data_IF_443401959314
#
_entry.id   IF_443401959314
#
_cell.length_a   1.000
_cell.length_b   1.000
_cell.length_c   1.000
_cell.angle_alpha   90.00
_cell.angle_beta   90.00
_cell.angle_gamma   90.00
#
_symmetry.space_group_name_H-M   'P 1'
#
loop_
_entity.id
_entity.type
_entity.pdbx_description
1 polymer ?
#
# COMPACT_ATOMS: atom_id res chain seq x y z
N UNK A 1 -23.17 -0.68 19.91
CA UNK A 1 -22.66 0.15 20.60
C UNK A 1 -22.16 1.25 19.97
N UNK A 2 -22.63 2.65 20.36
CA UNK A 2 -22.41 3.92 20.30
C UNK A 2 -20.66 4.24 20.04
N UNK A 3 -20.06 4.07 18.95
CA UNK A 3 -18.61 4.80 18.78
C UNK A 3 -18.97 5.99 19.05
N UNK A 4 -18.16 6.87 19.68
CA UNK A 4 -17.51 7.96 20.26
C UNK A 4 -16.94 8.60 19.34
N UNK A 5 -17.58 9.92 18.48
CA UNK A 5 -16.98 11.04 17.61
C UNK A 5 -15.67 10.62 17.64
N UNK A 6 -14.43 10.78 16.64
CA UNK A 6 -13.25 11.00 16.59
C UNK A 6 -12.39 9.71 17.05
N UNK A 7 -13.26 8.02 17.83
CA UNK A 7 -12.31 7.17 17.54
C UNK A 7 -12.26 6.10 16.36
N UNK A 8 -10.95 6.14 15.24
CA UNK A 8 -11.18 4.93 14.42
C UNK A 8 -11.22 3.65 15.22
N UNK A 9 -12.18 2.93 14.29
CA UNK A 9 -12.85 1.48 15.16
C UNK A 9 -11.79 0.54 14.36
N UNK A 10 -11.36 -0.24 15.00
CA UNK A 10 -10.65 -1.09 14.98
C UNK A 10 -11.44 -2.68 14.70
N UNK A 11 -11.18 -3.28 13.75
CA UNK A 11 -12.25 -4.29 13.25
C UNK A 11 -11.39 -5.35 12.67
N UNK A 12 -11.39 -6.76 13.64
CA UNK A 12 -10.79 -8.13 13.11
C UNK A 12 -11.62 -8.88 11.73
N UNK A 13 -11.64 -9.76 10.53
CA UNK A 13 -12.38 -10.28 9.81
C UNK A 13 -11.57 -11.71 9.65
N UNK A 14 -11.72 -12.36 9.41
CA UNK A 14 -11.86 -14.10 9.25
C UNK A 14 -12.00 -14.21 8.30
N UNK A 15 -11.74 -14.92 6.79
CA UNK A 15 -12.23 -15.21 5.56
C UNK A 15 -11.26 -16.67 4.75
N UNK A 16 -12.40 -17.25 4.34
CA UNK A 16 -11.19 -18.29 3.29
C UNK A 16 -10.46 -18.21 2.25
N UNK A 17 -10.84 -17.13 1.64
CA UNK A 17 -10.11 -16.53 0.10
C UNK A 17 -9.75 -15.11 0.10
N UNK A 18 -9.17 -14.37 -0.61
CA UNK A 18 -8.83 -13.27 -1.01
C UNK A 18 -10.14 -12.45 -1.42
N UNK A 19 -10.74 -12.81 -2.24
CA UNK A 19 -12.26 -12.28 -2.81
C UNK A 19 -12.89 -12.06 -1.48
N UNK A 20 -13.44 -13.38 -0.98
CA UNK A 20 -13.89 -13.07 0.55
C UNK A 20 -13.92 -12.05 1.18
N UNK A 21 -12.36 -12.04 1.75
CA UNK A 21 -11.67 -10.75 2.53
C UNK A 21 -12.20 -9.62 2.13
N UNK A 22 -12.10 -8.87 0.85
CA UNK A 22 -11.84 -7.99 0.60
C UNK A 22 -13.28 -7.65 0.26
N UNK A 23 -14.18 -8.38 0.26
CA UNK A 23 -15.37 -7.77 0.56
C UNK A 23 -16.29 -8.11 1.72
N UNK A 24 -15.81 -8.85 2.97
CA UNK A 24 -15.92 -8.60 3.86
C UNK A 24 -14.99 -7.73 4.83
N UNK A 25 -13.59 -7.21 3.82
CA UNK A 25 -13.61 -5.72 4.26
C UNK A 25 -14.08 -4.67 4.34
N UNK A 26 -14.59 -4.49 2.97
CA UNK A 26 -15.77 -3.09 2.56
C UNK A 26 -16.97 -2.88 3.15
N UNK A 27 -17.51 -4.22 3.40
CA UNK A 27 -18.58 -4.74 4.71
C UNK A 27 -18.35 -3.98 5.96
N UNK A 28 -17.04 -4.62 6.76
CA UNK A 28 -16.86 -4.00 7.86
C UNK A 28 -16.40 -1.96 7.72
N UNK A 29 -15.87 -1.66 7.04
CA UNK A 29 -15.67 -0.24 6.71
C UNK A 29 -17.03 0.43 6.74
N UNK A 30 -17.87 -0.01 5.72
CA UNK A 30 -18.97 0.53 5.53
C UNK A 30 -20.07 0.71 6.55
N UNK A 31 -19.80 0.16 6.95
CA UNK A 31 -21.14 -0.34 8.73
C UNK A 31 -20.41 0.19 9.63
N UNK A 32 -19.31 -0.02 9.87
CA UNK A 32 -19.06 0.59 11.32
C UNK A 32 -18.01 1.09 11.39
N UNK A 33 -17.17 1.96 10.10
CA UNK A 33 -16.23 3.11 10.10
C UNK A 33 -17.05 4.40 9.90
N UNK A 34 -16.23 5.01 10.93
CA UNK A 34 -16.35 6.80 11.29
C UNK A 34 -16.67 7.59 9.61
N UNK A 35 -17.64 8.14 9.97
CA UNK A 35 -17.47 9.26 8.91
C UNK A 35 -16.37 10.37 8.53
N UNK A 36 -15.22 10.56 8.24
CA UNK A 36 -14.50 11.60 7.77
C UNK A 36 -14.30 12.02 6.69
N UNK A 37 -13.41 13.34 6.59
CA UNK A 37 -13.60 14.23 5.64
C UNK A 37 -12.22 14.26 5.34
N UNK A 38 -11.95 14.09 3.96
CA UNK A 38 -10.74 14.14 3.61
C UNK A 38 -9.71 15.36 2.58
N UNK A 39 -8.36 15.56 2.50
CA UNK A 39 -7.99 16.41 1.50
C UNK A 39 -8.43 16.34 0.00
N UNK A 40 -9.00 15.08 -0.14
CA UNK A 40 -9.47 14.43 -1.65
C UNK A 40 -10.89 15.00 -1.82
N UNK A 41 -11.49 15.66 -1.13
CA UNK A 41 -12.69 15.67 -0.81
C UNK A 41 -13.33 16.91 -1.61
N UNK A 42 -13.61 16.81 -3.06
CA UNK A 42 -13.95 17.61 -4.05
C UNK A 42 -14.75 19.28 -2.69
N UNK A 43 -14.50 20.14 -3.83
CA UNK A 43 -15.20 21.46 -3.20
C UNK A 43 -15.88 22.20 -4.30
N UNK A 44 -16.88 22.90 -4.30
CA UNK A 44 -17.31 23.70 -5.15
C UNK A 44 -16.68 25.37 -4.82
N UNK A 45 -16.85 25.93 -5.64
CA UNK A 45 -16.68 27.10 -6.01
C UNK A 45 -16.50 28.03 -4.44
N UNK A 46 -17.36 28.06 -3.90
CA UNK A 46 -17.56 28.59 -2.18
C UNK A 46 -16.97 27.53 -0.89
N UNK A 47 -16.56 26.41 -1.23
CA UNK A 47 -15.63 25.99 -0.62
C UNK A 47 -16.51 24.58 0.15
N UNK A 48 -17.49 24.44 0.26
CA UNK A 48 -18.55 23.55 0.05
C UNK A 48 -18.45 21.90 -0.22
N UNK A 49 -18.42 21.14 0.40
CA UNK A 49 -17.58 20.00 -0.01
C UNK A 49 -19.14 19.41 -1.21
N UNK A 50 -18.44 18.61 -2.10
CA UNK A 50 -19.42 18.60 -3.43
C UNK A 50 -19.61 16.81 -2.92
N UNK A 51 -18.55 15.92 -2.30
CA UNK A 51 -18.38 14.55 -2.09
C UNK A 51 -18.86 14.28 -0.48
N UNK A 52 -19.78 13.35 -0.25
CA UNK A 52 -19.84 12.44 0.53
C UNK A 52 -18.36 12.14 1.56
N UNK A 53 -18.78 12.40 2.89
CA UNK A 53 -17.48 12.61 3.60
C UNK A 53 -16.99 10.54 3.69
N UNK A 54 -15.90 9.89 3.79
CA UNK A 54 -15.32 8.94 3.42
C UNK A 54 -15.90 7.86 5.07
N UNK A 55 -15.51 6.63 4.44
CA UNK A 55 -15.87 5.92 6.03
C UNK A 55 -13.94 5.48 6.11
N UNK A 56 -13.74 5.48 7.30
CA UNK A 56 -12.20 5.19 7.98
C UNK A 56 -13.04 4.19 8.92
N UNK A 57 -11.94 3.12 9.03
CA UNK A 57 -11.78 2.09 9.58
C UNK A 57 -10.26 1.09 9.89
N UNK A 58 -9.77 1.19 10.87
CA UNK A 58 -8.23 0.09 10.74
C UNK A 58 -9.15 -1.68 10.85
N UNK A 59 -8.73 -2.07 10.04
CA UNK A 59 -9.19 -3.68 9.59
C UNK A 59 -7.98 -4.50 9.47
N UNK A 60 -7.85 -5.80 10.69
CA UNK A 60 -7.09 -6.98 10.75
C UNK A 60 -7.64 -7.60 9.89
N UNK A 61 -6.92 -8.48 8.54
CA UNK A 61 -8.01 -9.51 8.12
C UNK A 61 -6.80 -10.97 8.36
N UNK A 62 -7.74 -12.01 8.36
CA UNK A 62 -6.63 -13.28 8.38
C UNK A 62 -7.42 -13.46 7.18
N UNK A 63 -6.65 -14.14 6.42
CA UNK A 63 -7.20 -15.18 4.87
C UNK A 63 -6.33 -16.79 5.31
N UNK A 64 -7.58 -17.67 5.63
CA UNK A 64 -7.25 -18.98 5.74
C UNK A 64 -6.32 -19.82 4.13
N UNK A 65 -6.58 -19.68 3.18
CA UNK A 65 -6.10 -19.94 2.23
C UNK A 65 -6.41 -19.08 1.04
N UNK A 66 -5.07 -18.49 0.92
CA UNK A 66 -5.07 -17.02 -0.31
C UNK A 66 -4.69 -17.45 -1.56
N UNK A 67 -4.43 -18.82 -1.58
CA UNK A 67 -4.67 -19.89 -2.81
C UNK A 67 -5.88 -20.11 -3.75
N UNK A 68 -7.12 -20.40 -2.90
CA UNK A 68 -8.69 -20.58 -3.00
C UNK A 68 -9.13 -20.23 -4.07
N UNK A 69 -9.66 -20.74 -4.90
CA UNK A 69 -10.63 -20.00 -6.05
C UNK A 69 -11.53 -19.79 -5.64
N UNK A 70 -12.51 -18.17 -5.98
CA UNK A 70 -11.56 -17.84 -7.13
C UNK A 70 -10.66 -16.69 -6.12
N UNK A 71 -9.75 -16.32 -7.26
CA UNK A 71 -8.07 -16.00 -6.62
C UNK A 71 -8.35 -14.64 -6.21
N UNK A 72 -9.09 -13.91 -7.09
CA UNK A 72 -9.29 -12.29 -7.11
C UNK A 72 -10.74 -11.98 -7.13
N UNK A 73 -11.08 -11.07 -6.52
CA UNK A 73 -12.28 -10.72 -6.41
C UNK A 73 -13.14 -9.67 -7.97
N UNK A 74 -14.00 -10.09 -8.56
CA UNK A 74 -14.76 -9.56 -9.60
C UNK A 74 -14.81 -7.79 -9.77
N UNK A 75 -15.09 -7.37 -8.48
CA UNK A 75 -15.12 -6.41 -8.20
C UNK A 75 -13.36 -5.04 -8.85
N UNK A 76 -12.61 -6.15 -9.04
CA UNK A 76 -10.81 -6.21 -8.90
C UNK A 76 -10.82 -5.62 -10.88
N UNK A 77 -11.23 -4.36 -11.21
CA UNK A 77 -10.68 -3.70 -12.48
C UNK A 77 -9.38 -3.93 -12.82
N UNK A 78 -8.63 -4.75 -11.97
CA UNK A 78 -7.34 -4.82 -12.27
C UNK A 78 -7.23 -5.44 -13.84
N UNK A 79 -6.08 -5.05 -14.60
CA UNK A 79 -5.35 -4.61 -15.52
C UNK A 79 -4.05 -5.98 -14.50
N UNK A 80 -4.64 -7.22 -14.50
CA UNK A 80 -3.93 -8.15 -13.63
C UNK A 80 -2.64 -8.45 -14.70
N UNK A 81 -2.47 -8.38 -15.91
CA UNK A 81 -1.59 -8.06 -16.50
C UNK A 81 -0.34 -7.01 -16.09
N UNK A 82 -0.40 -5.57 -15.70
CA UNK A 82 0.04 -4.96 -15.73
C UNK A 82 0.46 -4.75 -14.25
N UNK A 83 -0.32 -5.59 -12.94
CA UNK A 83 0.44 -5.79 -12.20
C UNK A 83 1.35 -6.57 -11.62
N UNK A 84 1.20 -7.71 -12.39
CA UNK A 84 2.51 -8.82 -12.78
C UNK A 84 3.59 -8.27 -13.22
N UNK A 85 3.87 -7.32 -14.56
CA UNK A 85 4.46 -6.60 -14.87
C UNK A 85 5.13 -5.77 -13.90
N UNK A 86 4.49 -4.84 -13.05
CA UNK A 86 5.50 -4.13 -12.18
C UNK A 86 6.21 -4.88 -11.01
N UNK A 87 5.62 -6.05 -10.81
CA UNK A 87 6.13 -7.03 -9.96
C UNK A 87 7.27 -7.27 -10.84
N UNK A 88 7.31 -7.76 -11.78
CA UNK A 88 8.49 -8.39 -12.42
C UNK A 88 9.53 -7.38 -12.78
N UNK A 89 9.51 -5.27 -12.27
CA UNK A 89 9.61 -4.54 -12.41
C UNK A 89 10.21 -4.16 -13.55
N UNK A 90 9.26 -4.08 -14.12
CA UNK A 90 8.85 -3.45 -16.20
C UNK A 90 8.67 -2.06 -15.98
N UNK A 91 8.45 -1.39 -14.67
CA UNK A 91 8.27 0.06 -14.76
C UNK A 91 9.34 1.01 -14.33
N UNK A 92 10.40 0.04 -13.39
CA UNK A 92 11.46 0.52 -12.51
C UNK A 92 12.15 1.38 -13.25
N UNK A 93 12.22 1.62 -14.38
CA UNK A 93 13.23 2.25 -15.61
C UNK A 93 12.36 3.92 -15.84
N UNK A 94 11.04 3.88 -15.36
CA UNK A 94 10.07 5.02 -15.28
C UNK A 94 10.41 5.92 -13.71
N UNK A 95 11.31 4.90 -13.12
CA UNK A 95 11.63 5.93 -11.63
C UNK A 95 12.37 6.97 -11.57
N UNK A 96 12.10 8.08 -10.95
CA UNK A 96 13.07 8.79 -11.00
C UNK A 96 14.23 8.78 -10.05
N UNK A 97 14.97 9.11 -10.21
CA UNK A 97 16.35 9.43 -9.76
C UNK A 97 16.24 9.66 -8.26
N UNK A 98 17.26 9.01 -7.28
CA UNK A 98 16.78 9.65 -6.17
C UNK A 98 17.20 11.01 -5.46
N UNK A 99 17.75 11.17 -6.18
CA UNK A 99 19.15 12.84 -6.35
C UNK A 99 18.02 14.12 -6.67
N UNK A 100 17.23 13.08 -7.67
CA UNK A 100 16.18 14.27 -8.45
C UNK A 100 14.94 14.27 -7.28
N UNK A 101 14.68 13.45 -6.72
CA UNK A 101 13.79 13.98 -5.94
C UNK A 101 14.01 14.71 -4.40
N UNK A 102 15.29 14.20 -4.05
CA UNK A 102 15.90 15.28 -2.87
C UNK A 102 16.07 16.80 -3.51
N UNK A 103 16.24 16.91 -4.23
CA UNK A 103 16.73 18.33 -4.66
C UNK A 103 15.11 18.87 -4.76
N UNK A 104 14.33 18.09 -5.41
CA UNK A 104 12.74 19.09 -5.38
C UNK A 104 12.04 18.35 -6.15
N UNK A 105 11.20 17.44 -6.63
CA UNK A 105 10.56 17.38 -7.75
C UNK A 105 9.26 18.23 -7.26
N UNK A 106 8.79 18.37 -8.80
CA UNK A 106 6.85 18.97 -8.65
C UNK A 106 6.05 17.47 -9.21
N UNK A 107 5.82 16.55 -8.08
CA UNK A 107 5.01 15.58 -8.16
C UNK A 107 3.85 15.84 -9.00
N UNK A 108 3.39 17.14 -9.56
CA UNK A 108 2.04 17.15 -10.71
C UNK A 108 2.47 17.42 -12.25
N UNK A 109 3.80 17.18 -12.61
CA UNK A 109 4.47 16.87 -13.39
C UNK A 109 5.29 16.29 -13.80
N UNK A 110 5.49 14.81 -12.97
CA UNK A 110 6.14 13.71 -13.31
C UNK A 110 5.71 12.76 -14.82
N UNK A 111 5.17 13.87 -16.04
CA UNK A 111 4.63 13.10 -17.11
C UNK A 111 4.44 11.40 -16.99
N UNK A 112 5.51 10.50 -17.52
CA UNK A 112 5.05 9.08 -17.48
C UNK A 112 6.17 8.45 -16.36
N UNK A 113 6.83 9.57 -15.35
CA UNK A 113 7.67 8.85 -14.71
C UNK A 113 6.77 8.60 -13.25
N UNK A 114 7.37 7.77 -12.30
CA UNK A 114 6.84 7.81 -10.89
C UNK A 114 8.32 7.97 -9.72
N UNK A 115 7.64 8.27 -8.53
CA UNK A 115 9.03 8.70 -7.52
C UNK A 115 9.10 6.77 -6.72
N UNK A 116 8.25 6.39 -7.70
CA UNK A 116 8.65 4.78 -6.78
C UNK A 116 7.57 3.62 -7.43
N UNK A 117 8.65 2.68 -7.64
CA UNK A 117 7.48 1.11 -7.55
C UNK A 117 7.83 0.11 -6.50
N UNK A 118 6.63 -0.47 -6.17
CA UNK A 118 6.73 -1.25 -5.37
C UNK A 118 7.76 -2.38 -5.45
N UNK A 119 8.32 -3.01 -6.40
CA UNK A 119 9.43 -3.55 -6.82
C UNK A 119 11.14 -2.97 -6.75
N UNK A 120 11.03 -1.59 -7.21
CA UNK A 120 12.04 -1.37 -6.76
C UNK A 120 12.17 -1.01 -5.12
N UNK A 121 11.22 -0.83 -4.61
CA UNK A 121 11.05 -0.38 -3.11
C UNK A 121 12.02 -1.95 -2.50
N UNK A 122 11.35 -3.50 -2.88
CA UNK A 122 11.82 -4.43 -2.44
C UNK A 122 13.61 -5.03 -3.11
N UNK A 123 13.52 -4.98 -4.20
CA UNK A 123 15.13 -5.67 -5.09
C UNK A 123 15.68 -4.71 -4.92
N UNK A 124 15.63 -2.98 -5.03
CA UNK A 124 16.92 -2.39 -4.68
C UNK A 124 16.53 -1.11 -4.13
N UNK A 125 16.16 -1.46 -2.74
CA UNK A 125 15.52 -0.62 -1.46
C UNK A 125 16.85 0.53 -1.45
N UNK A 126 16.08 1.78 -1.89
CA UNK A 126 16.98 2.96 -1.71
C UNK A 126 18.02 3.75 -0.37
N UNK A 127 18.89 3.42 -0.47
CA UNK A 127 19.50 4.23 0.71
C UNK A 127 20.64 5.41 0.48
N UNK A 128 21.24 6.12 1.37
CA UNK A 128 22.35 6.97 1.02
C UNK A 128 24.01 6.40 0.21
N UNK A 129 23.48 4.85 0.45
CA UNK A 129 25.45 4.69 -0.01
C UNK A 129 24.65 3.58 -0.78
N UNK A 130 24.15 3.60 -1.55
CA UNK A 130 23.87 2.55 -2.71
C UNK A 130 22.33 1.58 -2.86
N UNK A 131 22.09 0.70 -3.15
CA UNK A 131 20.75 -0.45 -2.82
C UNK A 131 20.49 -1.53 -2.19
N UNK A 132 19.33 -1.88 -1.84
CA UNK A 132 19.34 -2.77 -0.60
C UNK A 132 18.54 -4.00 -1.45
N UNK A 133 19.11 -5.14 -1.65
CA UNK A 133 18.24 -6.07 -2.42
C UNK A 133 17.28 -6.68 -1.21
N UNK A 134 16.39 -6.64 -0.51
CA UNK A 134 15.79 -7.21 0.52
C UNK A 134 14.90 -8.44 0.47
N UNK A 135 14.54 -8.64 -0.99
CA UNK A 135 14.12 -9.83 -1.43
C UNK A 135 15.07 -11.21 -1.13
N UNK A 136 16.53 -10.82 -1.35
CA UNK A 136 17.30 -11.51 -1.69
C UNK A 136 17.55 -12.26 0.01
N UNK A 137 17.48 -10.67 0.84
CA UNK A 137 17.63 -10.72 1.87
C UNK A 137 16.69 -11.63 2.98
N UNK A 138 15.56 -11.42 2.31
CA UNK A 138 14.83 -12.14 3.42
C UNK A 138 14.43 -13.48 3.00
N UNK A 139 15.07 -14.03 1.74
CA UNK A 139 15.01 -15.34 1.21
C UNK A 139 16.05 -16.37 1.70
N UNK A 140 17.32 -15.66 2.25
CA UNK A 140 18.75 -16.08 2.93
C UNK A 140 18.06 -16.31 4.34
N UNK A 141 17.25 -15.68 4.85
CA UNK A 141 16.55 -15.52 6.35
C UNK A 141 15.80 -16.80 6.51
N UNK A 142 15.12 -16.96 6.27
CA UNK A 142 14.46 -17.87 6.10
C UNK A 142 14.56 -19.20 5.56
N UNK A 143 15.38 -19.51 4.32
CA UNK A 143 16.16 -20.45 4.20
C UNK A 143 17.18 -20.95 5.35
N UNK A 144 18.01 -20.07 6.00
CA UNK A 144 18.71 -20.21 6.92
C UNK A 144 17.91 -20.52 8.57
N UNK A 145 16.95 -20.00 9.00
CA UNK A 145 16.16 -20.11 9.81
C UNK A 145 14.99 -19.93 9.72
N UNK A 146 14.70 -21.44 9.89
CA UNK A 146 13.06 -21.75 9.95
C UNK A 146 11.72 -20.75 10.96
N UNK A 147 12.64 -20.45 11.84
CA UNK A 147 12.15 -20.08 13.18
C UNK A 147 12.23 -18.37 13.25
N UNK A 148 13.37 -17.28 11.98
CA UNK A 148 13.47 -16.26 12.27
C UNK A 148 12.17 -15.60 12.44
N UNK A 149 12.55 -14.13 13.30
CA UNK A 149 12.03 -13.35 13.42
C UNK A 149 12.26 -11.83 12.35
N UNK A 150 12.65 -12.35 11.56
CA UNK A 150 13.90 -10.82 11.06
C UNK A 150 13.59 -11.25 9.50
N UNK A 151 12.82 -12.14 9.04
CA UNK A 151 12.31 -11.64 7.66
C UNK A 151 11.63 -11.12 7.55
N UNK A 152 11.72 -9.49 7.33
CA UNK A 152 11.09 -8.28 6.90
C UNK A 152 11.30 -7.37 6.16
N UNK A 153 10.39 -7.04 5.26
CA UNK A 153 10.65 -5.98 4.04
C UNK A 153 10.13 -4.55 4.11
N UNK A 154 10.15 -3.78 3.89
CA UNK A 154 9.83 -2.24 3.63
C UNK A 154 9.50 -1.65 3.09
N UNK A 155 8.78 -0.86 2.31
CA UNK A 155 8.36 -0.19 0.88
C UNK A 155 8.53 0.89 1.34
N UNK A 156 8.27 1.54 2.75
CA UNK A 156 8.70 2.87 2.78
C UNK A 156 10.06 3.41 3.85
N UNK A 157 10.39 4.23 2.71
CA UNK A 157 11.70 4.62 2.81
C UNK A 157 11.60 6.42 3.22
N UNK A 158 11.90 6.94 4.52
CA UNK A 158 11.49 8.10 5.24
C UNK A 158 12.77 9.26 4.66
N UNK A 159 13.80 8.78 3.77
CA UNK A 159 14.79 9.82 3.29
C UNK A 159 14.14 10.44 2.00
N UNK A 160 13.21 9.53 1.23
CA UNK A 160 12.79 9.90 -0.10
C UNK A 160 11.14 10.83 0.60
N UNK A 161 10.20 9.48 1.15
CA UNK A 161 9.23 9.92 1.19
C UNK A 161 8.36 10.97 1.53
N UNK A 162 9.84 11.48 2.63
CA UNK A 162 9.08 12.59 3.25
C UNK A 162 9.25 14.22 2.23
N UNK A 163 10.12 14.16 1.26
CA UNK A 163 9.93 14.82 -0.40
C UNK A 163 8.90 14.95 -0.67
N UNK A 164 7.78 13.73 -0.67
CA UNK A 164 6.61 13.43 -1.80
C UNK A 164 5.42 13.80 -0.63
N UNK A 165 4.34 14.78 -1.50
CA UNK A 165 3.51 15.26 -1.18
C UNK A 165 2.13 14.13 -1.60
N UNK A 166 2.25 13.96 -2.40
CA UNK A 166 1.17 12.99 -2.84
C UNK A 166 1.21 11.12 -2.76
N UNK A 167 2.41 10.62 -3.33
CA UNK A 167 2.28 9.55 -3.64
C UNK A 167 3.49 9.10 -2.60
N UNK A 168 2.89 8.41 -1.37
CA UNK A 168 4.04 7.59 -0.27
C UNK A 168 3.18 6.36 -0.22
N UNK A 169 3.98 5.58 -0.01
CA UNK A 169 4.15 4.08 -0.15
C UNK A 169 2.61 3.55 0.87
N UNK A 170 1.68 3.26 0.54
CA UNK A 170 0.31 2.50 1.13
C UNK A 170 0.80 1.13 1.71
N UNK A 171 1.44 0.54 1.09
CA UNK A 171 2.16 -0.95 1.49
C UNK A 171 2.64 -0.36 1.99
N UNK A 172 2.98 -0.56 3.75
CA UNK A 172 3.86 -0.72 4.81
C UNK A 172 5.31 -1.32 5.09
N UNK A 173 5.48 -2.80 4.96
CA UNK A 173 5.78 -3.81 5.25
C UNK A 173 5.16 -5.33 5.40
N UNK A 174 5.71 -5.49 4.69
CA UNK A 174 5.82 -7.35 4.45
C UNK A 174 6.56 -8.31 5.48
N UNK A 175 5.86 -9.28 6.41
CA UNK A 175 7.02 -10.06 7.56
C UNK A 175 6.78 -11.39 7.33
N UNK A 176 7.70 -11.84 6.79
CA UNK A 176 7.51 -13.61 6.58
C UNK A 176 7.93 -14.35 8.23
N UNK A 177 7.16 -15.64 8.01
CA UNK A 177 7.01 -16.51 9.08
C UNK A 177 6.98 -17.99 8.94
#
# INVERSE_FOLDING_TARGET
MKIKHGIIPTVFIGADSIPEAHYKAIEAVWNHGVEKRTQYDRKDPMGDYIDPPSKEAQVLVKINDPFKDPRFPPLSFCERGKYILELLGVKDNLVIPMDEILAGIDEMNLGTQWPYTYHQRMSAYPTRMGTVDQIESVIDRISTDSNTRRAVMTTRAPVIDTQLKEDIPCLGEMHFR
#
